data_IF_439216440044
#
_entry.id   IF_439216440044
#
_cell.length_a   1.000
_cell.length_b   1.000
_cell.length_c   1.000
_cell.angle_alpha   90.00
_cell.angle_beta   90.00
_cell.angle_gamma   90.00
#
_symmetry.space_group_name_H-M   'P 1'
#
loop_
_entity.id
_entity.type
_entity.pdbx_description
1 polymer ?
#
# COMPACT_ATOMS: atom_id res chain seq x y z
N UNK A 1 33.98 57.35 23.58
CA UNK A 1 32.47 56.10 23.70
C UNK A 1 32.01 56.48 22.42
N UNK A 2 32.06 55.02 22.22
CA UNK A 2 31.24 54.80 21.11
C UNK A 2 30.31 55.45 20.25
N UNK A 3 30.02 56.04 19.23
CA UNK A 3 29.84 54.94 17.69
C UNK A 3 29.73 55.49 16.33
N UNK A 4 30.48 54.72 15.71
CA UNK A 4 30.17 54.68 14.00
C UNK A 4 28.77 54.42 13.38
N UNK A 5 28.86 55.17 12.25
CA UNK A 5 28.41 54.59 11.16
C UNK A 5 27.74 55.72 9.80
N UNK A 6 28.56 56.60 9.12
CA UNK A 6 28.81 56.29 7.46
C UNK A 6 27.31 56.54 7.03
N UNK A 7 27.49 57.57 5.34
CA UNK A 7 26.83 58.30 5.70
C UNK A 7 25.51 57.37 3.88
N UNK A 8 24.53 58.13 3.90
CA UNK A 8 23.59 57.46 2.57
C UNK A 8 24.56 57.46 1.30
N UNK A 9 23.78 56.20 0.77
CA UNK A 9 24.46 56.12 -0.75
C UNK A 9 23.25 55.85 -1.53
N UNK A 10 22.36 56.79 -2.05
CA UNK A 10 21.55 56.77 -3.00
C UNK A 10 21.57 55.56 -3.97
N UNK A 11 20.80 54.65 -3.79
CA UNK A 11 20.59 53.60 -5.34
C UNK A 11 19.71 53.93 -6.27
N UNK A 12 19.72 53.91 -7.16
CA UNK A 12 18.74 54.22 -8.29
C UNK A 12 17.71 53.07 -8.12
N UNK A 13 17.03 52.90 -8.61
CA UNK A 13 15.73 52.24 -9.48
C UNK A 13 16.14 51.19 -10.27
N UNK A 14 16.41 50.00 -10.41
CA UNK A 14 16.11 49.03 -11.55
C UNK A 14 15.49 48.14 -10.85
N UNK A 15 14.33 47.63 -10.58
CA UNK A 15 13.43 46.67 -10.86
C UNK A 15 13.51 45.12 -11.29
N UNK A 16 13.84 44.45 -10.25
CA UNK A 16 13.94 43.00 -10.73
C UNK A 16 13.00 42.01 -9.71
N UNK A 17 11.80 41.98 -10.82
CA UNK A 17 10.53 41.38 -9.65
C UNK A 17 11.08 39.64 -9.88
N UNK A 18 11.92 39.47 -8.36
CA UNK A 18 12.32 38.08 -8.42
C UNK A 18 11.39 36.97 -7.75
N UNK A 19 10.58 36.17 -9.03
CA UNK A 19 9.62 35.35 -8.52
C UNK A 19 10.32 34.07 -7.71
N UNK A 20 10.18 34.08 -6.45
CA UNK A 20 10.21 33.56 -5.38
C UNK A 20 9.15 32.12 -6.01
N UNK A 21 9.86 31.46 -6.52
CA UNK A 21 9.05 29.88 -7.04
C UNK A 21 9.82 29.16 -5.72
N UNK A 22 8.16 28.75 -4.98
CA UNK A 22 7.99 27.98 -3.87
C UNK A 22 8.30 26.68 -4.86
N UNK A 23 9.44 25.86 -4.63
CA UNK A 23 9.17 24.73 -5.09
C UNK A 23 8.72 23.53 -4.26
N UNK A 24 7.53 23.20 -4.44
CA UNK A 24 6.83 21.97 -3.66
C UNK A 24 7.29 21.21 -3.64
N UNK A 25 7.55 20.41 -2.48
CA UNK A 25 8.35 19.14 -2.74
C UNK A 25 7.88 18.21 -3.11
N UNK A 26 8.57 17.71 -4.29
CA UNK A 26 7.96 16.59 -5.60
C UNK A 26 7.61 15.31 -4.15
N UNK A 27 6.22 15.42 -4.38
CA UNK A 27 6.24 13.97 -4.00
C UNK A 27 6.20 12.63 -4.89
N UNK A 28 6.26 11.14 -4.67
CA UNK A 28 5.89 10.79 -5.53
C UNK A 28 4.82 10.24 -5.88
N UNK A 29 4.17 9.63 -7.22
CA UNK A 29 2.50 9.93 -7.49
C UNK A 29 2.14 8.67 -6.76
N UNK A 30 3.32 7.82 -6.66
CA UNK A 30 2.56 6.74 -5.33
C UNK A 30 4.28 6.63 -4.59
N UNK A 31 3.68 6.55 -2.96
CA UNK A 31 4.78 6.15 -2.17
C UNK A 31 5.07 5.19 -2.09
N UNK A 32 6.05 4.68 -1.52
CA UNK A 32 6.37 3.40 -0.85
C UNK A 32 5.37 3.17 0.14
N UNK A 33 5.33 2.14 0.47
CA UNK A 33 4.15 1.82 2.05
C UNK A 33 4.50 1.84 2.87
N UNK A 34 4.25 2.23 3.32
CA UNK A 34 5.05 2.87 5.06
C UNK A 34 5.02 1.60 5.96
N UNK A 35 4.32 0.66 6.24
CA UNK A 35 3.81 -0.54 6.24
C UNK A 35 3.84 -1.70 5.54
N UNK A 36 4.67 -2.63 5.28
CA UNK A 36 4.51 -4.38 4.70
C UNK A 36 4.39 -5.82 5.85
N UNK A 37 3.29 -6.35 5.44
CA UNK A 37 3.57 -7.55 5.99
C UNK A 37 3.08 -8.67 5.08
N UNK A 38 3.53 -9.71 5.22
CA UNK A 38 3.40 -10.78 4.57
C UNK A 38 2.00 -11.84 5.26
N UNK A 39 1.16 -12.81 4.44
CA UNK A 39 0.62 -13.98 4.91
C UNK A 39 1.53 -14.75 4.84
N UNK A 40 1.14 -15.66 6.53
CA UNK A 40 2.18 -16.63 6.87
C UNK A 40 1.56 -18.05 6.04
N UNK A 41 2.77 -18.94 5.85
CA UNK A 41 2.51 -20.49 5.18
C UNK A 41 1.96 -20.32 3.68
N UNK A 42 2.48 -20.65 3.30
CA UNK A 42 1.53 -21.27 1.72
C UNK A 42 0.54 -22.56 2.35
N UNK A 43 -0.59 -22.13 1.16
CA UNK A 43 -1.85 -22.67 1.81
C UNK A 43 -1.77 -24.45 1.46
N UNK A 44 -0.82 -25.00 0.50
CA UNK A 44 -0.52 -25.98 0.80
C UNK A 44 -0.04 -26.87 1.81
N UNK A 45 1.36 -26.09 2.18
CA UNK A 45 1.95 -26.72 3.73
C UNK A 45 0.73 -26.26 4.50
N UNK A 46 -0.18 -25.62 4.60
CA UNK A 46 -1.14 -25.26 6.06
C UNK A 46 -2.19 -26.72 5.60
N UNK A 47 -2.33 -26.82 4.56
CA UNK A 47 -3.32 -28.37 4.46
C UNK A 47 -2.45 -29.48 5.02
N UNK A 48 -1.36 -29.41 4.72
CA UNK A 48 -0.61 -30.98 4.53
C UNK A 48 -0.20 -31.07 6.47
N UNK A 49 -0.32 -29.61 6.97
CA UNK A 49 -0.26 -29.48 8.52
C UNK A 49 -1.80 -30.27 9.49
N UNK A 50 -2.48 -29.46 8.93
CA UNK A 50 -4.14 -29.74 9.36
C UNK A 50 -4.10 -31.71 8.75
N UNK A 51 -4.23 -32.28 7.94
CA UNK A 51 -3.95 -33.18 7.54
C UNK A 51 -3.27 -34.04 8.75
N UNK A 52 -2.18 -33.76 8.74
CA UNK A 52 -1.43 -34.59 9.85
C UNK A 52 -1.58 -34.91 11.12
N UNK A 53 -2.77 -33.45 11.48
CA UNK A 53 -3.42 -33.32 13.04
C UNK A 53 -4.95 -34.51 12.55
N UNK A 54 -5.59 -34.29 11.90
CA UNK A 54 -6.64 -34.38 11.45
C UNK A 54 -7.08 -35.03 10.04
N UNK A 55 -7.31 -36.41 9.30
CA UNK A 55 -7.13 -36.87 8.16
C UNK A 55 -8.46 -36.32 7.43
N UNK A 56 -9.62 -35.35 7.80
CA UNK A 56 -10.27 -34.96 7.58
C UNK A 56 -10.26 -33.29 6.56
N UNK A 57 -9.36 -32.80 6.55
CA UNK A 57 -9.31 -31.65 6.38
C UNK A 57 -9.20 -31.91 4.72
N UNK A 58 -9.93 -30.69 4.61
CA UNK A 58 -10.09 -30.92 2.71
C UNK A 58 -9.79 -29.60 2.06
N UNK A 59 -9.29 -29.64 1.01
CA UNK A 59 -9.58 -28.41 0.05
C UNK A 59 -10.83 -28.26 -0.90
N UNK A 60 -10.67 -26.95 -1.05
CA UNK A 60 -10.20 -25.53 -1.19
C UNK A 60 -9.94 -24.95 0.75
N UNK A 61 -8.81 -25.15 1.08
CA UNK A 61 -8.70 -23.77 2.42
C UNK A 61 -9.23 -22.56 1.71
N UNK A 62 -9.99 -21.87 3.08
CA UNK A 62 -9.70 -20.91 3.39
C UNK A 62 -9.57 -19.68 4.43
N UNK A 63 -8.78 -18.68 3.41
CA UNK A 63 -7.91 -17.70 4.17
C UNK A 63 -8.78 -16.54 5.03
N UNK A 64 -8.41 -16.17 5.71
CA UNK A 64 -9.18 -14.63 6.02
C UNK A 64 -7.99 -14.07 6.44
N UNK A 65 -7.72 -12.83 5.63
CA UNK A 65 -6.68 -11.50 6.29
C UNK A 65 -7.74 -10.33 6.73
N UNK A 66 -7.87 -9.41 7.79
CA UNK A 66 -8.23 -8.86 8.61
C UNK A 66 -7.21 -7.77 8.05
N UNK A 67 -7.69 -6.41 7.77
CA UNK A 67 -6.96 -5.23 7.71
C UNK A 67 -7.96 -3.78 8.24
N UNK A 68 -7.32 -3.45 9.00
CA UNK A 68 -7.82 -2.65 9.91
C UNK A 68 -6.82 -0.82 9.96
N UNK A 69 -7.41 0.03 9.72
CA UNK A 69 -6.85 1.08 9.10
C UNK A 69 -6.84 2.32 10.75
N UNK A 70 -5.54 2.70 10.82
CA UNK A 70 -4.93 3.88 12.06
C UNK A 70 -4.92 4.83 11.59
N UNK A 71 -5.66 5.85 9.99
CA UNK A 71 -5.50 6.85 10.29
C UNK A 71 -6.34 6.76 8.59
N UNK A 72 -6.91 8.19 8.65
CA UNK A 72 -7.71 7.99 7.64
C UNK A 72 -6.57 8.73 5.94
N UNK A 73 -7.38 7.95 5.00
CA UNK A 73 -7.01 7.76 3.62
C UNK A 73 -6.04 7.01 3.67
N UNK A 74 -5.82 5.74 4.35
CA UNK A 74 -5.42 4.58 4.03
C UNK A 74 -5.39 3.68 3.01
N UNK A 75 -4.36 3.85 2.26
CA UNK A 75 -3.90 3.07 1.14
C UNK A 75 -3.31 1.84 1.38
N UNK A 76 -4.14 0.57 0.85
CA UNK A 76 -3.82 -0.66 0.76
C UNK A 76 -3.44 -1.02 -0.92
N UNK A 77 -2.53 -1.79 -0.88
CA UNK A 77 -1.55 -2.84 -1.52
C UNK A 77 -1.99 -4.61 -1.33
N UNK A 78 -3.33 -4.71 -1.83
CA UNK A 78 -2.90 -6.73 -1.31
C UNK A 78 -2.71 -7.08 -2.58
N UNK A 79 -1.19 -7.87 -2.69
CA UNK A 79 -0.40 -8.54 -3.87
C UNK A 79 -0.92 -9.67 -3.42
N UNK A 80 -1.29 -10.86 -4.81
CA UNK A 80 -1.28 -12.53 -4.21
C UNK A 80 0.26 -12.99 -4.82
N UNK A 81 0.03 -13.97 -3.63
CA UNK A 81 1.40 -14.39 -3.34
C UNK A 81 1.44 -15.67 -4.77
N UNK A 82 0.60 -16.24 -4.96
CA UNK A 82 -0.21 -17.23 -5.80
C UNK A 82 0.02 -17.56 -7.46
N UNK A 83 -0.08 -16.37 -7.60
CA UNK A 83 0.54 -15.83 -8.74
C UNK A 83 2.17 -15.30 -9.04
N UNK A 84 2.99 -14.97 -7.92
CA UNK A 84 4.54 -14.38 -7.56
C UNK A 84 4.44 -12.80 -7.05
N UNK A 85 4.81 -13.16 -6.47
CA UNK A 85 4.88 -10.79 -6.03
C UNK A 85 5.02 -10.10 -6.98
N UNK A 86 4.31 -8.98 -7.03
CA UNK A 86 4.75 -8.00 -7.89
C UNK A 86 6.27 -7.22 -7.31
N UNK A 87 7.11 -6.94 -8.53
CA UNK A 87 8.17 -6.53 -8.88
C UNK A 87 7.99 -4.98 -7.75
N UNK A 88 7.00 -4.62 -8.35
CA UNK A 88 6.64 -2.87 -7.56
C UNK A 88 5.58 -2.96 -7.17
N UNK A 89 5.06 -3.27 -5.89
CA UNK A 89 4.18 -2.92 -5.68
C UNK A 89 3.68 -1.95 -5.60
N UNK A 90 3.88 -0.37 -6.05
CA UNK A 90 3.51 0.75 -6.40
C UNK A 90 3.24 1.21 -7.63
N UNK A 91 3.38 0.41 -8.43
CA UNK A 91 3.12 0.35 -9.70
C UNK A 91 2.76 -1.46 -10.51
N UNK A 92 1.42 -1.86 -10.01
CA UNK A 92 1.45 -3.06 -9.72
C UNK A 92 1.04 -3.34 -11.52
N UNK A 93 1.20 -4.84 -11.77
CA UNK A 93 0.80 -5.00 -13.30
C UNK A 93 0.45 -5.90 -13.67
N UNK A 94 0.07 -7.08 -12.35
CA UNK A 94 -0.44 -7.97 -12.42
C UNK A 94 -1.89 -7.51 -12.30
N UNK A 95 -2.87 -8.11 -12.69
CA UNK A 95 -4.87 -7.97 -12.74
C UNK A 95 -5.32 -8.58 -11.56
N UNK A 96 -4.94 -9.38 -10.64
CA UNK A 96 -4.93 -9.62 -9.54
C UNK A 96 -4.52 -9.29 -8.25
N UNK A 97 -3.62 -7.80 -8.69
CA UNK A 97 -3.28 -7.57 -7.29
C UNK A 97 -4.52 -6.00 -7.05
N UNK A 98 -4.89 -5.76 -5.96
CA UNK A 98 -5.93 -5.16 -5.53
C UNK A 98 -5.27 -3.98 -4.91
N UNK A 99 -6.06 -2.57 -4.97
CA UNK A 99 -5.54 -1.59 -4.43
C UNK A 99 -7.35 -0.82 -3.59
N UNK A 100 -7.00 -0.73 -2.25
CA UNK A 100 -8.35 -0.38 -1.64
C UNK A 100 -7.84 1.02 -1.27
N UNK A 101 -8.43 2.03 -1.14
CA UNK A 101 -8.19 3.38 -0.36
C UNK A 101 -8.06 4.60 -1.24
N UNK A 102 -7.80 4.52 -2.86
CA UNK A 102 -7.79 5.35 -3.11
C UNK A 102 -8.63 5.98 -3.90
N UNK A 103 -9.98 5.84 -3.98
CA UNK A 103 -10.88 5.90 -4.15
C UNK A 103 -11.48 5.96 -5.96
N UNK A 104 -10.58 4.70 -6.52
CA UNK A 104 -10.76 3.92 -7.47
C UNK A 104 -12.03 2.64 -7.50
N UNK A 105 -12.79 2.64 -7.31
CA UNK A 105 -13.91 1.19 -7.51
C UNK A 105 -13.33 0.24 -8.35
N UNK A 106 -12.04 0.57 -9.60
CA UNK A 106 -12.07 0.00 -11.03
C UNK A 106 -11.13 -1.43 -10.18
N UNK A 107 -9.84 -0.97 -9.40
CA UNK A 107 -8.71 -1.72 -8.79
C UNK A 107 -9.28 -2.04 -8.11
N UNK A 108 -9.82 -2.13 -7.28
CA UNK A 108 -10.29 -2.81 -6.33
C UNK A 108 -11.36 -1.76 -5.02
N UNK A 109 -11.89 -2.21 -3.92
CA UNK A 109 -12.52 -1.76 -3.12
C UNK A 109 -12.71 -2.74 -1.83
N UNK A 110 -12.76 -1.97 -0.68
CA UNK A 110 -12.92 -2.66 0.65
C UNK A 110 -14.37 -3.55 0.51
N UNK A 111 -14.80 -4.52 1.20
CA UNK A 111 -15.94 -5.04 1.08
C UNK A 111 -17.10 -4.44 2.19
N UNK A 112 -18.36 -4.12 1.06
CA UNK A 112 -18.99 -3.13 1.94
C UNK A 112 -19.06 -1.53 1.57
N UNK A 113 -17.51 -1.31 1.21
CA UNK A 113 -17.85 0.13 0.84
C UNK A 113 -17.36 0.59 -0.76
N UNK A 114 -18.06 0.07 -1.42
CA UNK A 114 -18.13 0.80 -3.09
C UNK A 114 -17.32 1.91 -3.44
N UNK A 115 -17.15 3.24 -2.09
CA UNK A 115 -16.65 4.21 -2.54
C UNK A 115 -14.97 4.46 -2.66
N UNK A 116 -14.72 3.16 -2.29
CA UNK A 116 -13.22 2.71 -2.18
C UNK A 116 -12.63 4.06 -1.20
N UNK A 117 -12.74 4.37 0.02
CA UNK A 117 -12.26 5.44 0.91
C UNK A 117 -12.26 4.80 2.53
N UNK A 118 -10.97 4.59 2.89
CA UNK A 118 -10.61 4.02 4.07
C UNK A 118 -10.53 4.83 5.35
N UNK A 119 -11.47 5.62 5.69
CA UNK A 119 -11.62 6.35 7.01
C UNK A 119 -10.72 5.42 8.29
N UNK A 120 -10.61 6.10 9.16
CA UNK A 120 -9.68 5.87 10.43
C UNK A 120 -10.54 4.99 11.50
N UNK A 121 -10.34 3.94 11.82
CA UNK A 121 -10.92 2.82 12.49
C UNK A 121 -11.62 1.60 11.50
N UNK A 122 -11.67 2.02 10.03
CA UNK A 122 -12.21 0.81 9.36
C UNK A 122 -11.43 -0.22 9.60
N UNK A 123 -12.53 -1.53 10.05
CA UNK A 123 -11.87 -3.04 9.72
C UNK A 123 -12.86 -3.60 8.53
N UNK A 124 -12.09 -4.45 8.18
CA UNK A 124 -12.67 -5.30 6.80
C UNK A 124 -11.94 -6.58 6.73
N UNK A 125 -12.58 -7.73 6.38
CA UNK A 125 -11.76 -8.95 6.08
C UNK A 125 -12.05 -9.67 4.65
N UNK A 126 -10.46 -9.82 4.14
CA UNK A 126 -10.77 -10.30 2.93
C UNK A 126 -10.37 -11.69 2.89
N UNK A 127 -11.85 -12.48 2.28
CA UNK A 127 -11.97 -14.02 2.38
C UNK A 127 -11.42 -14.65 1.41
N UNK A 128 -10.46 -15.46 1.07
CA UNK A 128 -9.96 -15.79 -0.12
C UNK A 128 -10.05 -17.91 -0.18
N UNK A 129 -10.86 -18.72 -0.99
CA UNK A 129 -10.97 -19.95 -1.10
C UNK A 129 -9.47 -20.61 -1.87
N UNK A 130 -8.47 -21.16 -1.46
CA UNK A 130 -7.26 -21.28 -2.41
C UNK A 130 -7.81 -23.29 -2.31
N UNK A 131 -7.71 -23.30 -3.98
CA UNK A 131 -7.36 -24.34 -4.13
C UNK A 131 -6.11 -24.87 -4.32
N UNK A 132 -5.37 -25.65 -3.37
CA UNK A 132 -3.96 -25.84 -3.40
C UNK A 132 -3.37 -26.61 -4.39
N UNK A 133 -4.21 -27.48 -4.90
CA UNK A 133 -3.89 -28.33 -6.52
C UNK A 133 -3.39 -27.31 -7.66
N UNK A 134 -4.18 -25.84 -7.36
CA UNK A 134 -3.47 -24.90 -8.24
C UNK A 134 -2.87 -23.39 -8.13
N UNK A 135 -2.12 -24.17 -6.82
CA UNK A 135 -0.66 -23.31 -6.73
C UNK A 135 0.24 -23.48 -7.53
N UNK A 136 0.59 -22.25 -8.18
CA UNK A 136 2.16 -22.53 -8.93
C UNK A 136 3.18 -23.14 -8.04
N UNK A 137 3.76 -23.80 -8.47
CA UNK A 137 5.26 -24.19 -7.75
C UNK A 137 6.11 -22.86 -7.77
N UNK A 138 5.77 -22.28 -6.73
CA UNK A 138 6.65 -20.88 -6.09
C UNK A 138 7.59 -21.71 -5.05
N UNK A 139 8.92 -21.31 -5.17
CA UNK A 139 9.86 -21.28 -4.52
C UNK A 139 9.46 -20.76 -2.76
N UNK A 140 9.09 -21.98 -2.27
CA UNK A 140 9.01 -21.43 -0.30
C UNK A 140 10.32 -21.41 0.00
N UNK A 141 10.46 -20.02 0.50
CA UNK A 141 12.03 -19.48 0.83
C UNK A 141 11.79 -19.73 2.73
#
# INVERSE_FOLDING_TARGET
>A
MLLPSVPACRQFLLGALGAFVCAGAAHAANPPPTQLFYVPFPEDQQLAAFDAINSVADDPITVFVTLAAATDGTVIYYDHWEDGYEKDITNPVQSTTRIFGDGNPANGYPPGNAADLIPAGTVFNLRNFVATATLQSVIDY
#
